data_IF_393347104291
#
_entry.id   IF_393347104291
#
_cell.length_a   1.000
_cell.length_b   1.000
_cell.length_c   1.000
_cell.angle_alpha   90.00
_cell.angle_beta   90.00
_cell.angle_gamma   90.00
#
_symmetry.space_group_name_H-M   'P 1'
#
loop_
_entity.id
_entity.type
_entity.pdbx_description
1 polymer ?
#
# COMPACT_ATOMS: atom_id res chain seq x y z
N UNK A 1 -18.42 -50.37 2.31
CA UNK A 1 -17.97 -49.28 1.89
C UNK A 1 -17.40 -49.52 0.46
N UNK A 2 -16.56 -50.56 0.01
CA UNK A 2 -16.17 -50.81 -1.40
C UNK A 2 -16.87 -51.11 -2.09
N UNK A 3 -17.62 -52.19 -1.60
CA UNK A 3 -19.25 -52.86 -2.53
C UNK A 3 -19.84 -51.73 -3.07
N UNK A 4 -19.90 -50.40 -2.34
CA UNK A 4 -20.56 -49.23 -3.09
C UNK A 4 -20.49 -48.27 -4.07
N UNK A 5 -18.89 -48.73 -4.19
CA UNK A 5 -18.72 -48.01 -5.57
C UNK A 5 -18.10 -48.85 -6.52
N UNK A 6 -17.85 -50.33 -6.55
CA UNK A 6 -18.06 -51.51 -7.23
C UNK A 6 -19.24 -51.27 -7.90
N UNK A 7 -21.07 -51.30 -7.19
CA UNK A 7 -21.63 -51.24 -8.00
C UNK A 7 -22.31 -50.07 -8.86
N UNK A 8 -21.21 -48.87 -8.50
CA UNK A 8 -21.34 -48.20 -9.46
C UNK A 8 -20.77 -47.70 -10.83
N UNK A 9 -19.71 -48.83 -10.81
CA UNK A 9 -19.05 -49.55 -12.14
C UNK A 9 -17.60 -48.86 -11.66
N UNK A 10 -17.45 -48.40 -10.54
CA UNK A 10 -15.98 -48.14 -10.58
C UNK A 10 -15.13 -48.90 -9.58
N UNK A 11 -14.19 -48.94 -10.89
CA UNK A 11 -12.95 -50.02 -10.68
C UNK A 11 -11.94 -49.54 -9.59
N UNK A 12 -11.58 -50.57 -8.40
CA UNK A 12 -10.53 -50.49 -7.72
C UNK A 12 -9.21 -49.85 -8.05
N UNK A 13 -9.05 -49.69 -9.01
CA UNK A 13 -7.76 -48.93 -9.36
C UNK A 13 -7.84 -47.73 -9.88
N UNK A 14 -9.00 -47.07 -10.21
CA UNK A 14 -9.79 -45.99 -10.31
C UNK A 14 -9.85 -45.33 -8.67
N UNK A 15 -10.13 -45.86 -7.87
CA UNK A 15 -10.46 -45.64 -6.50
C UNK A 15 -9.00 -45.14 -5.79
N UNK A 16 -8.00 -45.96 -5.95
CA UNK A 16 -6.85 -45.98 -5.98
C UNK A 16 -6.13 -44.36 -6.29
N UNK A 17 -6.44 -44.04 -7.44
CA UNK A 17 -5.77 -43.12 -8.59
C UNK A 17 -6.67 -41.77 -7.77
N UNK A 18 -7.49 -41.96 -7.67
CA UNK A 18 -8.30 -40.87 -7.44
C UNK A 18 -7.96 -40.50 -5.63
N UNK A 19 -7.81 -41.75 -4.79
CA UNK A 19 -7.21 -41.12 -3.54
C UNK A 19 -5.20 -40.88 -3.63
N UNK A 20 -4.76 -41.25 -4.21
CA UNK A 20 -3.52 -40.84 -5.06
C UNK A 20 -3.56 -39.34 -5.01
N UNK A 21 -4.39 -39.38 -6.20
CA UNK A 21 -4.69 -37.96 -6.99
C UNK A 21 -5.26 -36.45 -5.60
N UNK A 22 -6.17 -37.24 -4.59
CA UNK A 22 -6.93 -36.74 -3.74
C UNK A 22 -5.59 -36.33 -2.46
N UNK A 23 -4.76 -37.40 -2.39
CA UNK A 23 -3.33 -37.33 -1.37
C UNK A 23 -2.16 -36.20 -2.05
N UNK A 24 -2.25 -36.29 -3.63
CA UNK A 24 -1.67 -35.32 -4.22
C UNK A 24 -2.14 -34.19 -4.27
N UNK A 25 -3.25 -33.39 -4.13
CA UNK A 25 -3.85 -32.48 -4.19
C UNK A 25 -3.16 -31.59 -2.67
N UNK A 26 -2.07 -31.08 -2.91
CA UNK A 26 -1.12 -30.25 -1.59
C UNK A 26 -1.96 -29.59 -0.85
N UNK A 27 -2.40 -30.07 0.38
CA UNK A 27 -3.11 -30.17 1.73
C UNK A 27 -1.89 -29.99 2.45
N UNK A 28 -1.19 -28.56 2.83
CA UNK A 28 -0.25 -27.97 2.96
C UNK A 28 -0.10 -28.44 4.82
N UNK A 29 0.89 -29.11 4.79
CA UNK A 29 1.24 -30.19 5.68
C UNK A 29 0.42 -29.99 7.16
N UNK A 30 0.27 -30.94 7.67
CA UNK A 30 -1.41 -30.97 8.58
C UNK A 30 -0.34 -31.21 9.62
N UNK A 31 -0.82 -30.33 10.90
CA UNK A 31 -0.24 -30.49 11.99
C UNK A 31 -1.20 -31.18 13.43
N UNK A 32 -0.15 -31.92 14.02
CA UNK A 32 -1.11 -32.79 15.09
C UNK A 32 -1.62 -31.35 15.97
N UNK A 33 -3.01 -31.97 16.54
CA UNK A 33 -3.74 -31.12 17.58
C UNK A 33 -2.82 -30.56 18.86
N UNK A 34 -2.16 -31.91 19.10
CA UNK A 34 -1.19 -31.79 20.12
C UNK A 34 -0.26 -30.13 20.37
N UNK A 35 0.09 -30.35 19.03
CA UNK A 35 1.30 -28.92 18.32
C UNK A 35 0.77 -27.77 18.78
N UNK A 36 -0.48 -27.74 18.17
CA UNK A 36 -1.26 -26.04 18.19
C UNK A 36 -1.70 -25.82 19.36
N UNK A 37 -2.23 -27.03 20.56
CA UNK A 37 -2.81 -26.70 21.72
C UNK A 37 -2.40 -25.89 22.20
N UNK A 38 -0.94 -25.90 22.72
CA UNK A 38 -0.39 -25.14 23.90
C UNK A 38 -0.60 -23.30 23.13
N UNK A 39 -0.23 -23.38 22.40
CA UNK A 39 -0.43 -21.93 21.44
C UNK A 39 -1.65 -21.27 21.23
N UNK A 40 -2.87 -22.11 21.42
CA UNK A 40 -4.31 -21.57 21.32
C UNK A 40 -5.13 -21.61 22.73
N UNK A 41 -4.21 -22.18 23.90
CA UNK A 41 -4.19 -21.83 25.51
C UNK A 41 -3.68 -20.35 25.60
N UNK A 42 -2.29 -20.50 24.86
CA UNK A 42 -2.10 -19.02 25.05
C UNK A 42 -2.61 -18.13 24.94
N UNK A 43 -3.08 -18.23 23.50
CA UNK A 43 -4.53 -17.02 23.00
C UNK A 43 -5.71 -16.94 23.68
N UNK A 44 -5.91 -18.04 24.28
CA UNK A 44 -7.14 -17.97 24.75
C UNK A 44 -7.19 -17.17 26.54
N UNK A 45 -5.78 -17.76 27.32
CA UNK A 45 -6.06 -16.98 28.36
C UNK A 45 -5.28 -15.31 28.49
N UNK A 46 -4.72 -15.40 27.38
CA UNK A 46 -3.99 -13.81 27.00
C UNK A 46 -5.20 -12.41 26.55
N UNK A 47 -5.74 -13.08 25.74
CA UNK A 47 -6.92 -12.25 24.63
C UNK A 47 -8.47 -12.69 24.98
N UNK A 48 -8.84 -13.68 25.72
CA UNK A 48 -10.10 -14.17 26.05
C UNK A 48 -11.02 -14.89 25.34
N UNK A 49 -10.31 -14.91 23.87
CA UNK A 49 -10.70 -15.60 22.47
C UNK A 49 -10.69 -17.06 22.59
N UNK A 50 -12.44 -17.54 22.25
CA UNK A 50 -12.08 -19.32 22.41
C UNK A 50 -11.85 -19.61 21.38
N UNK A 51 -10.80 -20.87 21.19
CA UNK A 51 -9.89 -21.40 20.48
C UNK A 51 -10.87 -21.69 18.89
N UNK A 52 -11.93 -22.16 19.25
CA UNK A 52 -12.54 -22.68 17.86
C UNK A 52 -12.75 -21.00 16.51
N UNK A 53 -12.43 -20.37 17.11
CA UNK A 53 -12.49 -18.86 15.78
C UNK A 53 -11.34 -18.78 15.38
N UNK A 54 -10.07 -19.21 15.60
CA UNK A 54 -9.23 -19.33 15.10
C UNK A 54 -8.71 -20.67 14.25
N UNK A 55 -9.49 -21.77 14.60
CA UNK A 55 -9.91 -22.98 14.05
C UNK A 55 -10.54 -23.06 13.03
N UNK A 56 -11.70 -21.85 12.91
CA UNK A 56 -12.75 -22.12 12.56
C UNK A 56 -13.62 -23.43 12.48
N UNK A 57 -13.82 -23.84 13.65
CA UNK A 57 -14.66 -25.53 13.72
C UNK A 57 -15.84 -25.30 14.90
N UNK A 58 -15.86 -26.06 14.82
CA UNK A 58 -17.48 -25.96 15.53
C UNK A 58 -17.05 -26.52 16.92
N UNK A 59 -17.35 -25.72 18.16
CA UNK A 59 -17.25 -25.48 19.36
C UNK A 59 -17.53 -26.73 20.22
N UNK A 60 -18.35 -27.56 19.56
CA UNK A 60 -19.07 -28.94 20.00
C UNK A 60 -17.57 -29.92 19.49
N UNK A 61 -17.28 -29.64 18.70
CA UNK A 61 -16.09 -30.54 18.06
C UNK A 61 -15.14 -30.18 18.73
N UNK A 62 -14.29 -29.34 18.92
CA UNK A 62 -13.32 -28.61 20.37
C UNK A 62 -13.18 -29.26 21.42
N UNK A 63 -14.11 -29.37 22.05
CA UNK A 63 -14.64 -29.74 23.41
C UNK A 63 -14.56 -31.29 23.97
N UNK A 64 -15.11 -32.07 22.85
CA UNK A 64 -15.17 -33.00 22.73
C UNK A 64 -14.07 -33.88 22.11
N UNK A 65 -12.72 -33.13 22.15
CA UNK A 65 -11.49 -33.82 21.51
C UNK A 65 -11.31 -34.37 20.38
N UNK A 66 -12.78 -34.27 19.56
CA UNK A 66 -12.34 -34.68 18.23
C UNK A 66 -12.00 -33.98 17.02
N UNK A 67 -10.26 -33.08 17.23
CA UNK A 67 -10.11 -32.63 16.45
C UNK A 67 -8.52 -32.82 16.69
N UNK A 68 -8.36 -34.15 15.71
CA UNK A 68 -6.58 -34.76 15.94
C UNK A 68 -5.57 -34.06 15.05
N UNK A 69 -6.24 -33.42 13.67
CA UNK A 69 -5.05 -32.30 13.17
C UNK A 69 -5.84 -30.73 12.92
N UNK A 70 -4.82 -29.96 12.04
CA UNK A 70 -4.86 -28.73 11.59
C UNK A 70 -4.65 -28.49 10.67
N UNK A 71 -4.94 -27.49 8.82
CA UNK A 71 -3.69 -27.17 8.18
C UNK A 71 -2.81 -26.54 8.47
N UNK A 72 -1.71 -26.39 7.98
CA UNK A 72 -0.46 -25.66 8.22
C UNK A 72 -0.92 -24.55 8.41
N UNK A 73 -1.43 -23.98 7.14
CA UNK A 73 -2.08 -22.56 7.45
C UNK A 73 -2.78 -21.71 8.74
N UNK A 74 -2.70 -23.10 9.70
CA UNK A 74 -4.18 -22.23 10.30
C UNK A 74 -3.15 -22.68 11.88
N UNK A 75 -2.27 -23.38 11.80
CA UNK A 75 -0.77 -23.12 12.47
C UNK A 75 -0.16 -22.22 12.28
N UNK A 76 0.39 -21.88 11.52
CA UNK A 76 1.27 -20.72 11.11
C UNK A 76 0.26 -19.39 11.51
N UNK A 77 -0.70 -19.13 11.23
CA UNK A 77 -1.60 -17.80 11.57
C UNK A 77 -2.21 -18.30 13.08
N UNK A 78 -1.63 -19.15 13.64
CA UNK A 78 -2.03 -19.28 15.59
C UNK A 78 -0.19 -18.64 16.06
N UNK A 79 0.50 -18.97 15.45
CA UNK A 79 1.72 -18.85 15.86
C UNK A 79 2.14 -17.15 15.50
N UNK A 80 1.41 -16.72 14.00
CA UNK A 80 1.51 -15.01 14.02
C UNK A 80 0.83 -14.45 14.80
N UNK A 81 -0.29 -15.16 15.60
CA UNK A 81 -1.26 -14.31 15.93
C UNK A 81 -0.27 -14.19 17.67
N UNK A 82 0.20 -15.86 17.76
CA UNK A 82 1.14 -15.67 19.32
C UNK A 82 1.74 -14.46 19.47
N UNK A 83 2.97 -14.50 18.38
CA UNK A 83 3.90 -14.10 18.24
C UNK A 83 3.48 -12.14 18.19
N UNK A 84 2.40 -12.08 17.74
CA UNK A 84 1.76 -10.59 17.69
C UNK A 84 1.10 -10.39 19.40
N UNK A 85 0.56 -10.69 20.18
CA UNK A 85 0.24 -10.93 21.11
C UNK A 85 1.37 -10.89 22.29
N UNK A 86 2.75 -11.78 22.20
CA UNK A 86 4.07 -11.72 22.60
C UNK A 86 4.23 -9.97 22.98
N UNK A 87 4.60 -9.84 21.48
CA UNK A 87 4.99 -8.28 21.47
C UNK A 87 4.16 -7.12 21.99
N UNK A 88 3.27 -7.12 22.30
CA UNK A 88 2.02 -6.29 22.74
C UNK A 88 2.32 -6.51 24.21
N UNK A 89 2.27 -7.54 24.76
CA UNK A 89 2.10 -7.71 26.05
C UNK A 89 2.57 -6.55 27.11
N UNK A 90 3.69 -6.03 26.46
CA UNK A 90 4.62 -4.93 26.69
C UNK A 90 4.10 -3.75 26.94
N UNK A 91 3.57 -3.98 25.78
CA UNK A 91 2.75 -2.12 25.64
C UNK A 91 1.64 -1.73 26.13
N UNK A 92 0.55 -3.08 26.82
CA UNK A 92 -0.56 -2.46 27.78
C UNK A 92 -1.85 -1.44 26.76
N UNK A 93 -1.54 -0.89 25.66
CA UNK A 93 -2.30 0.12 25.00
C UNK A 93 -3.65 -1.16 24.59
N UNK A 94 -4.76 -0.46 25.38
CA UNK A 94 -6.40 -1.12 25.04
C UNK A 94 -6.46 -1.27 23.23
N UNK A 95 -6.14 -0.18 22.70
CA UNK A 95 -6.17 -0.40 21.40
C UNK A 95 -5.57 -1.22 20.36
N UNK A 96 -4.72 -1.99 20.63
CA UNK A 96 -3.80 -3.52 20.26
C UNK A 96 -4.52 -4.37 20.40
N UNK A 97 -5.46 -4.80 21.41
CA UNK A 97 -6.59 -5.58 22.23
C UNK A 97 -7.21 -5.36 21.06
N UNK A 98 -8.21 -4.67 20.07
CA UNK A 98 -8.92 -4.52 20.16
C UNK A 98 -8.90 -4.70 18.60
N UNK A 99 -7.41 -4.17 17.67
CA UNK A 99 -7.15 -4.98 16.32
C UNK A 99 -6.16 -6.33 16.41
N UNK A 100 -6.34 -6.52 17.31
CA UNK A 100 -6.33 -8.26 17.28
C UNK A 100 -7.04 -9.21 17.53
N UNK A 101 -7.96 -8.48 18.16
CA UNK A 101 -9.26 -9.15 18.22
C UNK A 101 -10.13 -8.91 16.95
N UNK A 102 -9.77 -8.15 16.06
CA UNK A 102 -10.34 -7.72 14.36
C UNK A 102 -9.88 -8.75 13.77
N UNK A 103 -8.52 -8.70 13.75
CA UNK A 103 -7.82 -9.76 13.02
C UNK A 103 -8.13 -11.02 13.11
N UNK A 104 -8.74 -11.58 14.01
CA UNK A 104 -9.20 -13.01 14.39
C UNK A 104 -10.32 -13.24 14.19
N UNK A 105 -11.44 -12.10 14.59
CA UNK A 105 -13.01 -11.98 14.36
C UNK A 105 -13.04 -11.92 12.33
N UNK A 106 -12.09 -11.64 12.18
CA UNK A 106 -12.05 -11.18 10.57
C UNK A 106 -13.24 -9.58 9.83
N UNK A 107 -12.59 -9.65 9.22
CA UNK A 107 -13.63 -7.95 8.55
C UNK A 107 -14.90 -8.50 8.23
N UNK A 108 -16.15 -7.77 8.49
CA UNK A 108 -17.46 -7.60 7.73
C UNK A 108 -17.44 -7.14 6.83
N UNK A 109 -18.31 -7.40 5.76
CA UNK A 109 -17.99 -6.26 4.24
C UNK A 109 -18.90 -5.09 5.09
N UNK A 110 -18.98 -3.84 4.39
CA UNK A 110 -19.62 -2.83 4.59
C UNK A 110 -19.73 -1.92 6.45
N UNK A 111 -19.02 -3.17 7.17
CA UNK A 111 -18.94 -2.84 8.82
C UNK A 111 -17.34 -1.95 9.09
N UNK A 112 -17.15 -1.15 9.87
CA UNK A 112 -16.09 -1.06 10.32
C UNK A 112 -15.32 -0.81 11.56
N UNK A 113 -14.68 -1.18 12.54
CA UNK A 113 -14.71 -1.30 13.99
C UNK A 113 -14.47 -0.14 14.63
N UNK A 114 -14.82 0.34 15.96
CA UNK A 114 -15.27 1.13 16.04
C UNK A 114 -14.18 2.14 16.35
N UNK A 115 -12.83 1.36 16.82
CA UNK A 115 -11.56 1.98 17.52
C UNK A 115 -10.89 2.85 16.41
N UNK A 116 -11.68 2.86 14.75
CA UNK A 116 -10.58 3.51 14.11
C UNK A 116 -11.71 5.00 13.97
N UNK A 117 -12.80 4.87 14.15
CA UNK A 117 -13.46 6.30 14.49
C UNK A 117 -13.89 6.98 15.43
N UNK A 118 -13.46 6.28 16.83
CA UNK A 118 -12.82 7.05 17.80
C UNK A 118 -12.15 7.89 18.13
N UNK A 119 -11.25 8.21 17.84
CA UNK A 119 -10.41 9.34 17.46
C UNK A 119 -11.56 10.65 16.80
N UNK A 120 -12.00 10.28 15.69
CA UNK A 120 -12.61 11.49 14.75
C UNK A 120 -13.76 11.93 15.66
N UNK A 121 -14.45 10.65 16.39
CA UNK A 121 -15.64 11.22 17.38
C UNK A 121 -15.18 11.51 18.35
N UNK A 122 -14.14 11.79 18.93
CA UNK A 122 -13.77 12.37 19.96
C UNK A 122 -13.10 14.28 19.58
N UNK A 123 -12.20 13.80 18.21
CA UNK A 123 -12.33 14.96 17.58
C UNK A 123 -13.59 16.22 17.10
N UNK A 124 -14.62 15.39 16.38
CA UNK A 124 -16.04 16.43 16.43
C UNK A 124 -16.49 16.72 17.63
N UNK A 125 -16.61 15.89 18.67
CA UNK A 125 -17.21 16.27 20.22
C UNK A 125 -16.44 17.95 20.29
N UNK A 126 -14.88 17.73 20.69
CA UNK A 126 -14.16 18.62 20.77
C UNK A 126 -14.23 20.21 20.16
N UNK A 127 -13.82 20.05 19.01
CA UNK A 127 -13.80 21.23 17.93
C UNK A 127 -14.89 21.68 17.35
N UNK A 128 -15.90 20.75 17.02
CA UNK A 128 -17.53 20.39 16.55
C UNK A 128 -18.98 20.50 17.49
N UNK A 129 -18.66 20.66 19.11
CA UNK A 129 -19.56 20.48 19.53
C UNK A 129 -20.55 19.59 19.53
N UNK A 130 -20.10 18.21 18.79
CA UNK A 130 -20.97 16.91 18.19
C UNK A 130 -21.13 16.25 18.69
N UNK A 131 -21.92 15.43 19.67
CA UNK A 131 -21.88 14.49 20.10
C UNK A 131 -21.81 12.75 19.47
N UNK A 132 -21.15 12.34 19.98
CA UNK A 132 -21.23 10.73 19.40
C UNK A 132 -22.39 10.10 19.10
N UNK A 133 -23.51 10.56 20.25
CA UNK A 133 -25.20 9.84 19.92
C UNK A 133 -25.63 10.06 18.69
N UNK A 134 -25.29 11.50 18.18
CA UNK A 134 -25.63 11.88 16.86
C UNK A 134 -25.15 10.97 15.18
N UNK A 135 -24.39 10.58 15.94
CA UNK A 135 -23.31 9.50 14.53
C UNK A 135 -24.08 7.61 15.15
N UNK A 136 -23.94 7.61 16.23
CA UNK A 136 -23.92 6.11 16.52
C UNK A 136 -25.02 5.56 16.87
N UNK A 137 -26.00 6.89 17.43
CA UNK A 137 -27.77 6.37 17.47
C UNK A 137 -27.53 5.79 19.15
N UNK A 138 -26.50 6.13 20.40
CA UNK A 138 -26.33 5.49 21.33
C UNK A 138 -25.08 6.04 21.62
N UNK A 139 -24.81 6.36 23.16
CA UNK A 139 -23.57 6.74 23.65
C UNK A 139 -22.34 6.23 23.68
N UNK A 140 -21.22 6.83 24.27
CA UNK A 140 -19.75 6.20 23.45
C UNK A 140 -19.71 5.06 24.23
N UNK A 141 -20.08 4.99 25.36
CA UNK A 141 -20.09 4.44 26.61
C UNK A 141 -20.56 2.80 26.22
N UNK A 142 -21.32 2.37 25.39
CA UNK A 142 -21.88 1.54 24.81
C UNK A 142 -21.23 0.56 23.65
N UNK A 143 -20.37 1.62 22.89
CA UNK A 143 -18.99 0.91 22.03
C UNK A 143 -18.01 0.39 22.81
N UNK A 144 -17.38 0.72 23.85
CA UNK A 144 -16.38 0.93 24.51
C UNK A 144 -16.47 -0.33 25.85
N UNK A 145 -17.21 -1.08 25.25
CA UNK A 145 -17.77 -2.58 26.59
C UNK A 145 -17.15 -3.58 25.99
N UNK A 146 -16.17 -4.05 25.99
CA UNK A 146 -15.87 -6.15 26.08
C UNK A 146 -15.98 -6.38 24.71
N UNK A 147 -16.16 -6.63 23.37
CA UNK A 147 -16.44 -6.28 22.14
C UNK A 147 -16.26 -6.17 21.25
N UNK A 148 -15.18 -6.34 20.28
CA UNK A 148 -15.36 -5.27 19.15
C UNK A 148 -16.79 -4.93 18.37
N UNK A 149 -17.28 -3.48 18.94
CA UNK A 149 -18.20 -3.23 18.28
C UNK A 149 -18.22 -2.82 16.24
N UNK A 150 -18.82 -3.01 15.79
CA UNK A 150 -18.48 -2.43 14.24
C UNK A 150 -20.03 -1.34 13.93
N UNK A 151 -19.57 -0.55 13.21
CA UNK A 151 -20.44 0.98 12.71
C UNK A 151 -20.59 0.38 11.25
N UNK A 152 -21.69 0.74 10.69
CA UNK A 152 -22.30 1.06 9.15
C UNK A 152 -20.99 1.59 8.64
N UNK A 153 -20.35 1.68 7.52
CA UNK A 153 -19.47 2.01 6.60
C UNK A 153 -19.90 3.68 6.36
N UNK A 154 -21.13 3.53 5.56
CA UNK A 154 -22.21 4.79 5.72
C UNK A 154 -21.67 5.85 7.13
N UNK A 155 -21.85 5.59 8.01
CA UNK A 155 -21.61 6.48 8.99
C UNK A 155 -20.32 6.98 9.53
N UNK A 156 -19.57 6.15 9.28
CA UNK A 156 -18.07 6.62 9.04
C UNK A 156 -17.72 7.43 8.14
N UNK A 157 -18.24 7.32 6.68
CA UNK A 157 -18.24 8.73 5.27
C UNK A 157 -19.26 9.57 6.12
N UNK A 158 -20.16 9.60 6.96
CA UNK A 158 -20.48 11.30 7.40
C UNK A 158 -19.83 11.49 9.06
N UNK A 159 -19.21 10.68 9.24
CA UNK A 159 -18.12 11.41 10.49
C UNK A 159 -17.16 11.99 9.97
N UNK A 160 -16.57 11.09 8.09
CA UNK A 160 -15.94 12.03 7.59
C UNK A 160 -15.52 13.18 7.12
N UNK A 161 -16.91 13.44 6.64
CA UNK A 161 -17.93 14.46 5.91
C UNK A 161 -17.30 15.45 7.22
N UNK A 162 -18.35 15.30 8.44
CA UNK A 162 -18.25 16.29 9.37
C UNK A 162 -16.98 17.16 9.83
N UNK A 163 -16.01 15.81 9.74
CA UNK A 163 -14.56 16.33 10.30
C UNK A 163 -14.34 17.18 9.27
N UNK A 164 -13.62 16.89 8.18
CA UNK A 164 -13.58 17.72 6.83
C UNK A 164 -13.92 19.20 6.64
N UNK A 165 -15.51 19.19 7.05
CA UNK A 165 -16.52 20.65 7.42
C UNK A 165 -15.63 21.66 8.44
N UNK A 166 -15.71 20.78 9.31
CA UNK A 166 -14.39 21.60 10.87
C UNK A 166 -13.26 22.62 10.40
N UNK A 167 -12.29 21.00 10.04
CA UNK A 167 -11.31 21.35 9.35
C UNK A 167 -10.79 23.01 8.51
N UNK A 168 -12.13 22.66 7.47
CA UNK A 168 -12.30 23.69 6.69
C UNK A 168 -12.98 25.06 7.42
N UNK A 169 -13.80 25.19 7.72
CA UNK A 169 -14.11 26.13 8.53
C UNK A 169 -13.11 26.88 9.86
N UNK A 170 -12.27 25.87 10.37
CA UNK A 170 -11.26 26.32 11.31
C UNK A 170 -9.75 26.11 10.97
N UNK A 171 -8.88 26.89 10.23
CA UNK A 171 -7.60 27.03 9.61
C UNK A 171 -6.42 26.89 10.39
N UNK A 172 -7.21 27.65 11.82
CA UNK A 172 -6.13 28.18 12.95
C UNK A 172 -6.08 26.56 13.64
N UNK A 173 -6.81 25.54 13.67
CA UNK A 173 -6.31 24.27 14.50
C UNK A 173 -4.95 23.75 14.11
N UNK A 174 -4.59 23.52 15.12
CA UNK A 174 -3.05 22.97 15.30
C UNK A 174 -2.69 21.24 14.75
N UNK A 175 -1.96 21.31 13.81
CA UNK A 175 -1.99 19.48 13.10
C UNK A 175 -2.61 18.80 14.15
N UNK A 176 -1.10 18.88 15.32
CA UNK A 176 -1.51 17.74 16.23
C UNK A 176 -2.93 17.56 16.80
N UNK A 177 -4.01 18.31 16.83
CA UNK A 177 -5.58 18.18 16.91
C UNK A 177 -6.13 17.42 16.09
N UNK A 178 -5.65 17.27 14.52
CA UNK A 178 -6.39 16.46 13.61
C UNK A 178 -6.60 14.91 14.08
N UNK A 179 -7.04 14.60 13.89
CA UNK A 179 -7.39 12.67 13.49
C UNK A 179 -6.10 12.25 12.63
N UNK A 180 -5.70 11.56 12.88
CA UNK A 180 -3.94 10.38 12.20
C UNK A 180 -4.60 10.64 10.77
N UNK A 181 -5.63 10.42 10.33
CA UNK A 181 -5.98 10.30 9.09
C UNK A 181 -6.51 11.89 8.32
N UNK A 182 -6.51 12.59 8.77
CA UNK A 182 -6.81 14.12 8.10
C UNK A 182 -5.04 14.75 8.56
N UNK A 183 -4.87 14.35 10.08
CA UNK A 183 -3.67 14.87 10.01
C UNK A 183 -1.86 14.41 9.02
N UNK A 184 -2.12 13.43 8.92
CA UNK A 184 -1.32 12.75 7.54
C UNK A 184 -2.16 13.19 6.17
N UNK A 185 -2.79 13.28 6.13
CA UNK A 185 -3.68 13.82 4.60
C UNK A 185 -3.18 15.50 4.62
N UNK A 186 -3.27 16.62 5.22
CA UNK A 186 -2.76 18.12 5.30
C UNK A 186 -1.01 17.90 5.37
N UNK A 187 -0.41 16.90 6.14
CA UNK A 187 1.47 17.02 6.16
C UNK A 187 1.36 16.37 4.77
N UNK A 188 0.51 15.63 4.18
CA UNK A 188 1.37 15.07 2.79
C UNK A 188 0.87 15.87 1.59
N UNK A 189 -0.07 16.84 1.72
CA UNK A 189 -0.75 18.43 0.78
C UNK A 189 0.74 19.29 1.47
N UNK A 190 1.23 19.68 2.50
CA UNK A 190 2.02 20.54 2.75
C UNK A 190 3.71 19.94 1.97
N UNK A 191 4.19 18.69 2.30
CA UNK A 191 4.99 18.08 1.46
C UNK A 191 5.35 17.88 0.16
N UNK A 192 3.58 18.12 -0.73
CA UNK A 192 4.35 17.68 -2.03
C UNK A 192 4.00 19.38 -2.37
N UNK A 193 3.65 20.61 -1.59
CA UNK A 193 3.91 21.50 -2.13
C UNK A 193 5.56 22.41 -1.71
N UNK A 194 6.04 21.78 -1.13
CA UNK A 194 7.36 21.89 -0.35
C UNK A 194 8.23 21.04 -2.06
N UNK A 195 7.56 20.01 -1.77
CA UNK A 195 8.41 19.49 -3.20
C UNK A 195 8.15 20.12 -4.59
N UNK A 196 7.32 20.85 -4.65
CA UNK A 196 7.25 21.57 -6.00
C UNK A 196 7.93 22.62 -6.08
N UNK A 197 8.11 23.58 -4.31
CA UNK A 197 8.87 24.71 -4.78
C UNK A 197 10.33 24.06 -4.56
N UNK A 198 10.62 23.45 -4.45
CA UNK A 198 12.16 22.64 -4.43
C UNK A 198 12.35 22.75 -5.53
N UNK A 199 11.62 21.47 -6.59
CA UNK A 199 11.73 21.32 -8.37
C UNK A 199 11.50 22.34 -8.73
N UNK A 200 11.02 23.73 -8.05
CA UNK A 200 10.67 25.10 -9.30
C UNK A 200 12.02 26.20 -9.00
N UNK A 201 12.57 25.80 -7.39
CA UNK A 201 14.39 26.69 -7.22
C UNK A 201 15.22 25.64 -8.31
N UNK A 202 15.12 24.11 -7.72
CA UNK A 202 16.12 23.52 -8.67
C UNK A 202 16.44 23.84 -10.29
N UNK A 203 15.39 23.69 -10.81
CA UNK A 203 14.77 24.46 -12.28
C UNK A 203 15.48 25.99 -12.56
N UNK A 204 15.27 27.00 -11.17
CA UNK A 204 16.01 28.20 -11.37
C UNK A 204 17.11 28.48 -11.49
N UNK A 205 18.01 27.85 -10.42
CA UNK A 205 19.09 27.95 -9.67
C UNK A 205 19.89 26.90 -11.03
N UNK A 206 19.35 26.10 -11.89
CA UNK A 206 19.93 25.42 -12.31
C UNK A 206 21.46 24.48 -12.16
N UNK A 207 21.16 24.39 -10.75
CA UNK A 207 22.81 24.05 -10.19
C UNK A 207 23.09 22.42 -10.78
N UNK A 208 23.70 22.40 -11.72
CA UNK A 208 24.61 21.11 -12.08
C UNK A 208 25.46 20.78 -11.52
N UNK A 209 26.02 21.35 -10.19
CA UNK A 209 26.91 20.48 -8.95
C UNK A 209 25.66 19.62 -8.37
N UNK A 210 24.63 20.13 -7.45
CA UNK A 210 23.60 19.41 -7.64
C UNK A 210 23.09 18.14 -7.58
N UNK A 211 23.21 18.49 -9.11
CA UNK A 211 22.43 17.38 -10.01
C UNK A 211 23.81 16.08 -10.53
N UNK A 212 24.82 16.71 -10.98
CA UNK A 212 25.95 16.10 -10.65
C UNK A 212 26.17 14.75 -9.57
N UNK A 213 26.19 15.53 -8.15
CA UNK A 213 26.65 14.98 -7.35
C UNK A 213 25.48 13.75 -6.60
N UNK A 214 24.15 14.05 -6.89
CA UNK A 214 23.36 13.04 -6.94
C UNK A 214 23.47 11.60 -7.98
N UNK A 215 23.62 11.88 -9.00
CA UNK A 215 23.81 10.91 -10.14
C UNK A 215 25.13 10.13 -10.35
N UNK A 216 25.99 11.14 -9.78
CA UNK A 216 27.27 10.55 -9.64
C UNK A 216 27.50 9.21 -8.84
N UNK A 217 27.00 8.78 -7.58
CA UNK A 217 26.52 8.29 -6.84
C UNK A 217 26.67 6.83 -7.51
N UNK A 218 25.46 6.61 -9.09
CA UNK A 218 25.73 5.63 -9.71
C UNK A 218 26.58 5.53 -10.80
N UNK A 219 27.36 5.91 -10.92
CA UNK A 219 28.70 5.57 -11.62
C UNK A 219 29.41 5.30 -10.41
N UNK A 220 29.78 5.58 -9.08
CA UNK A 220 31.00 4.94 -8.34
C UNK A 220 30.17 3.74 -8.00
N UNK A 221 29.00 3.28 -8.63
CA UNK A 221 28.53 1.94 -7.92
C UNK A 221 28.75 0.69 -9.02
N UNK A 222 29.25 1.43 -10.10
CA UNK A 222 29.48 0.04 -11.38
C UNK A 222 30.66 -0.45 -10.59
N UNK A 223 30.11 -2.20 -11.04
CA UNK A 223 31.73 -2.99 -11.16
C UNK A 223 32.42 -2.71 -12.85
N UNK A 224 33.60 -3.00 -12.71
CA UNK A 224 34.67 -2.72 -13.47
C UNK A 224 34.03 -3.26 -14.59
N UNK A 225 33.52 -4.73 -14.71
CA UNK A 225 32.91 -5.46 -15.72
C UNK A 225 31.39 -6.20 -15.71
N UNK A 226 30.69 -6.09 -17.09
CA UNK A 226 29.52 -6.43 -16.91
C UNK A 226 29.38 -8.06 -16.83
N UNK A 227 28.22 -8.61 -15.40
CA UNK A 227 28.15 -9.20 -15.51
C UNK A 227 27.79 -10.21 -16.48
N UNK A 228 28.19 -11.43 -17.12
CA UNK A 228 27.26 -11.86 -17.89
C UNK A 228 25.65 -12.17 -17.82
N UNK A 229 25.55 -12.43 -16.42
CA UNK A 229 23.67 -12.55 -16.01
C UNK A 229 23.26 -11.04 -15.53
N UNK A 230 23.80 -10.34 -15.98
CA UNK A 230 22.99 -9.02 -15.66
C UNK A 230 22.07 -8.65 -16.26
N UNK A 231 21.01 -7.96 -16.27
CA UNK A 231 20.05 -7.64 -16.63
C UNK A 231 19.45 -6.04 -17.21
N UNK A 232 19.33 -6.49 -18.47
CA UNK A 232 19.91 -5.01 -19.71
C UNK A 232 18.71 -4.51 -19.80
N UNK A 233 18.05 -3.38 -19.16
CA UNK A 233 17.02 -2.64 -19.62
C UNK A 233 17.04 -1.65 -20.63
N UNK A 234 16.72 -1.42 -22.09
CA UNK A 234 16.82 -0.54 -22.79
C UNK A 234 16.29 0.81 -22.69
N UNK A 235 16.61 1.66 -23.46
CA UNK A 235 16.72 3.19 -23.00
C UNK A 235 15.56 3.63 -23.23
N UNK A 236 14.89 2.95 -23.96
CA UNK A 236 12.68 3.08 -24.37
C UNK A 236 12.42 2.74 -23.08
N UNK A 237 13.05 1.95 -22.17
CA UNK A 237 12.02 1.09 -21.48
C UNK A 237 12.23 2.06 -20.02
N UNK A 238 13.49 2.32 -19.96
CA UNK A 238 14.16 2.71 -18.55
C UNK A 238 13.45 4.41 -17.53
N UNK A 239 12.67 5.03 -18.87
CA UNK A 239 11.73 6.06 -18.34
C UNK A 239 10.61 5.20 -18.03
N UNK A 240 9.88 4.14 -17.87
CA UNK A 240 9.30 3.43 -17.56
C UNK A 240 9.52 2.68 -16.07
N UNK A 241 10.72 2.26 -15.97
CA UNK A 241 11.20 1.46 -15.31
C UNK A 241 11.56 2.87 -13.74
N UNK A 242 11.72 4.05 -14.39
CA UNK A 242 11.57 5.26 -13.80
C UNK A 242 10.71 5.53 -13.34
N UNK A 243 9.16 5.33 -13.52
CA UNK A 243 8.18 5.88 -13.57
C UNK A 243 8.29 7.58 -14.09
N UNK A 244 9.01 7.72 -14.86
CA UNK A 244 9.02 9.15 -15.82
C UNK A 244 8.48 9.38 -16.93
N UNK A 245 8.07 10.58 -17.43
CA UNK A 245 7.46 10.23 -18.87
C UNK A 245 8.92 10.51 -19.63
N UNK A 246 8.96 9.95 -20.86
CA UNK A 246 9.89 9.53 -21.91
C UNK A 246 10.12 10.82 -22.14
N UNK A 247 10.45 12.08 -22.68
CA UNK A 247 10.67 13.06 -22.47
C UNK A 247 11.53 13.86 -21.37
N UNK A 248 11.06 13.18 -20.54
CA UNK A 248 11.91 13.97 -18.95
C UNK A 248 13.26 12.87 -19.08
N UNK A 249 12.93 11.79 -19.15
CA UNK A 249 14.56 10.96 -19.49
C UNK A 249 14.90 11.23 -20.52
N UNK A 250 14.64 11.59 -21.61
CA UNK A 250 15.50 11.69 -22.88
C UNK A 250 16.00 13.72 -22.33
N UNK A 251 15.80 14.63 -21.77
CA UNK A 251 16.22 15.38 -20.98
C UNK A 251 17.41 14.95 -19.95
N UNK A 252 16.76 14.33 -18.99
CA UNK A 252 17.55 14.51 -18.10
C UNK A 252 19.11 13.14 -18.86
N UNK A 253 19.24 12.17 -20.15
CA UNK A 253 20.20 11.98 -20.66
C UNK A 253 20.94 12.82 -21.31
N UNK A 254 20.26 13.92 -21.93
CA UNK A 254 20.66 15.03 -22.81
C UNK A 254 21.69 15.69 -21.73
N UNK A 255 21.21 16.20 -20.69
CA UNK A 255 21.91 17.44 -19.79
C UNK A 255 23.04 16.15 -19.05
N UNK A 256 22.80 14.94 -18.77
CA UNK A 256 24.18 14.34 -18.25
C UNK A 256 24.62 13.32 -19.05
N UNK A 257 24.66 13.66 -19.95
CA UNK A 257 25.25 12.89 -21.04
C UNK A 257 26.52 11.74 -21.17
N UNK A 258 27.53 12.52 -20.48
CA UNK A 258 28.67 11.97 -19.71
C UNK A 258 28.60 10.72 -18.66
N UNK A 259 27.69 11.07 -17.47
CA UNK A 259 27.11 10.14 -16.52
C UNK A 259 26.47 8.54 -17.65
N UNK A 260 25.66 9.03 -18.95
CA UNK A 260 25.13 7.88 -19.06
C UNK A 260 25.46 7.35 -20.19
N UNK A 261 26.53 7.86 -20.82
CA UNK A 261 27.74 6.94 -21.45
C UNK A 261 28.58 6.22 -21.19
N UNK A 262 28.63 6.04 -19.65
CA UNK A 262 29.47 5.58 -18.38
C UNK A 262 28.86 4.10 -18.50
N UNK A 263 27.52 4.38 -18.10
CA UNK A 263 26.76 3.61 -17.44
C UNK A 263 25.80 2.36 -18.65
N UNK A 264 26.02 3.05 -19.95
CA UNK A 264 25.41 2.12 -20.79
C UNK A 264 25.83 1.51 -21.83
N UNK A 265 25.33 0.45 -22.17
CA UNK A 265 25.72 -0.62 -22.77
C UNK A 265 25.29 -0.61 -24.63
N UNK A 266 26.20 -0.79 -25.32
CA UNK A 266 25.73 -0.93 -26.93
C UNK A 266 25.25 -2.38 -27.11
N UNK A 267 24.46 -2.53 -27.50
CA UNK A 267 24.03 -4.11 -27.72
C UNK A 267 23.81 -3.87 -29.73
N UNK A 268 23.39 -4.98 -30.44
CA UNK A 268 23.35 -4.77 -31.81
C UNK A 268 21.99 -4.28 -32.06
N UNK A 269 20.85 -4.10 -31.23
CA UNK A 269 19.49 -3.60 -31.13
C UNK A 269 19.49 -2.41 -30.69
N UNK A 270 20.87 -1.57 -30.11
CA UNK A 270 20.02 -0.48 -29.63
C UNK A 270 21.01 -0.05 -28.26
N UNK A 271 20.69 0.85 -27.48
CA UNK A 271 21.48 1.34 -26.33
C UNK A 271 20.48 1.03 -24.80
N UNK A 272 21.52 0.21 -23.80
CA UNK A 272 20.51 -0.65 -22.79
C UNK A 272 21.46 0.23 -21.63
N UNK A 273 20.63 0.18 -19.82
CA UNK A 273 21.35 0.53 -18.95
C UNK A 273 21.01 -0.51 -18.14
N UNK A 274 21.79 -1.16 -17.55
CA UNK A 274 21.69 -2.22 -16.88
C UNK A 274 20.44 -1.85 -15.35
N UNK A 275 19.91 -3.03 -15.14
CA UNK A 275 18.84 -2.70 -14.27
C UNK A 275 19.60 -2.42 -12.85
N UNK A 276 20.32 -2.56 -12.41
CA UNK A 276 21.13 -2.28 -11.27
C UNK A 276 21.07 -0.72 -10.96
N UNK A 277 21.68 -0.51 -12.18
CA UNK A 277 22.22 1.52 -12.30
C UNK A 277 20.71 1.63 -12.04
N UNK A 278 19.80 1.74 -13.03
CA UNK A 278 18.32 2.07 -12.85
C UNK A 278 17.55 1.92 -11.71
N UNK A 279 17.77 0.65 -10.63
CA UNK A 279 17.55 0.45 -8.96
C UNK A 279 18.22 1.26 -8.25
N UNK A 280 19.69 1.11 -8.44
CA UNK A 280 20.56 2.66 -7.58
C UNK A 280 19.50 4.29 -7.94
N UNK A 281 19.68 4.74 -8.62
CA UNK A 281 19.28 5.96 -8.97
C UNK A 281 17.26 5.85 -8.36
N UNK A 282 16.90 4.75 -8.46
CA UNK A 282 15.64 5.02 -7.32
C UNK A 282 16.09 4.78 -6.00
N UNK A 283 17.07 4.39 -5.49
CA UNK A 283 17.05 4.34 -4.09
C UNK A 283 17.55 6.07 -3.42
N UNK A 284 18.78 6.36 -4.34
CA UNK A 284 19.24 7.61 -3.93
C UNK A 284 18.38 8.77 -3.60
N UNK A 285 18.83 9.11 -2.47
CA UNK A 285 18.02 10.53 -1.63
C UNK A 285 18.45 11.56 -2.79
N UNK A 286 16.91 12.42 -2.77
CA UNK A 286 17.20 13.20 -3.74
C UNK A 286 17.00 13.31 -5.45
N UNK A 287 17.20 11.66 -6.08
CA UNK A 287 16.81 11.54 -7.17
C UNK A 287 15.12 11.72 -7.63
N UNK A 288 13.96 11.94 -6.26
CA UNK A 288 12.54 12.14 -6.70
C UNK A 288 12.69 13.58 -7.30
N UNK A 289 13.68 14.42 -6.78
CA UNK A 289 13.73 16.27 -6.93
C UNK A 289 13.89 16.28 -7.99
N UNK A 290 15.25 15.64 -8.90
CA UNK A 290 16.11 15.59 -9.97
C UNK A 290 14.79 14.90 -11.29
N UNK A 291 13.67 13.64 -10.69
CA UNK A 291 12.97 13.10 -11.83
C UNK A 291 11.92 13.86 -11.75
N UNK A 292 11.38 15.28 -10.49
CA UNK A 292 10.62 15.97 -10.76
C UNK A 292 10.98 17.42 -11.71
N UNK A 293 12.21 17.80 -11.50
CA UNK A 293 12.87 18.83 -12.27
C UNK A 293 12.16 18.27 -13.74
N UNK A 294 12.60 17.49 -14.25
CA UNK A 294 12.65 16.75 -15.69
C UNK A 294 11.14 16.35 -16.13
N UNK A 295 10.45 15.90 -15.44
CA UNK A 295 9.14 15.88 -15.59
C UNK A 295 8.43 17.31 -15.95
N UNK A 296 8.83 18.23 -15.13
CA UNK A 296 8.24 19.43 -15.02
C UNK A 296 8.33 20.35 -16.45
N UNK A 297 9.58 19.94 -16.81
CA UNK A 297 10.64 21.05 -18.11
C UNK A 297 9.52 20.30 -19.21
N UNK A 298 9.26 19.00 -19.24
CA UNK A 298 8.69 17.84 -20.04
C UNK A 298 7.68 18.57 -20.37
N UNK A 299 6.88 19.28 -19.28
CA UNK A 299 4.85 19.65 -19.19
C UNK A 299 4.68 20.87 -19.44
N UNK A 300 6.17 21.47 -19.17
CA UNK A 300 6.02 23.09 -19.72
C UNK A 300 6.28 23.04 -20.86
N UNK A 301 7.26 22.44 -22.01
CA UNK A 301 7.00 22.37 -23.05
C UNK A 301 5.94 22.18 -23.99
N UNK A 302 5.05 21.27 -23.38
CA UNK A 302 3.95 20.59 -24.10
C UNK A 302 2.98 22.27 -23.70
N UNK A 303 3.14 22.64 -22.56
CA UNK A 303 2.20 24.12 -22.50
C UNK A 303 2.37 24.96 -23.57
N UNK A 304 3.49 25.21 -23.98
CA UNK A 304 4.07 26.48 -24.81
C UNK A 304 3.79 26.11 -26.37
N UNK A 305 3.95 24.72 -26.66
CA UNK A 305 3.19 24.21 -27.98
C UNK A 305 1.87 24.26 -28.09
N UNK A 306 0.62 24.04 -26.57
CA UNK A 306 -0.48 24.26 -26.68
C UNK A 306 -0.90 25.96 -27.03
N UNK A 307 -0.22 26.79 -26.35
CA UNK A 307 -0.40 28.17 -26.30
C UNK A 307 -0.34 28.58 -27.88
N UNK A 308 1.32 27.94 -28.62
CA UNK A 308 0.91 28.87 -30.21
C UNK A 308 -0.09 27.77 -31.30
N UNK A 309 -1.02 26.70 -30.60
CA UNK A 309 -2.29 26.58 -31.59
C UNK A 309 -3.05 27.14 -31.47
N UNK A 310 -3.16 27.84 -30.17
CA UNK A 310 -4.59 28.86 -30.20
C UNK A 310 -4.24 30.11 -30.33
N UNK A 311 -3.06 30.37 -30.57
CA UNK A 311 -2.94 32.04 -31.16
C UNK A 311 -3.10 32.04 -33.49
N UNK A 312 -2.95 30.90 -33.82
CA UNK A 312 -3.27 30.65 -35.17
C UNK A 312 -4.27 30.62 -35.99
N UNK A 313 -5.49 30.69 -35.08
CA UNK A 313 -6.51 30.22 -35.68
C UNK A 313 -7.78 32.00 -35.73
N UNK A 314 -7.33 32.59 -35.11
CA UNK A 314 -7.89 34.60 -34.85
C UNK A 314 -6.96 35.17 -36.05
N UNK A 315 -6.20 35.15 -36.85
CA UNK A 315 -5.45 35.98 -37.67
C UNK A 315 -5.79 35.51 -39.39
N UNK A 316 -6.74 34.65 -39.41
CA UNK A 316 -7.13 34.65 -41.25
C UNK A 316 -8.02 34.64 -41.32
N UNK A 317 -9.27 35.52 -40.15
CA UNK A 317 -10.77 36.14 -40.65
C UNK A 317 -10.59 37.28 -40.55
N UNK A 318 -9.75 38.11 -40.77
CA UNK A 318 -10.05 39.49 -40.72
C UNK A 318 -9.77 40.61 -41.96
N UNK A 319 -9.07 39.96 -43.14
CA UNK A 319 -9.20 40.22 -44.44
C UNK A 319 -9.96 40.10 -45.56
N UNK A 320 -11.13 40.30 -45.24
CA UNK A 320 -11.65 40.64 -46.26
C UNK A 320 -13.03 41.13 -45.90
N UNK A 321 -13.37 42.39 -45.79
CA UNK A 321 -14.29 43.56 -46.00
C UNK A 321 -13.41 44.93 -45.71
N UNK A 322 -13.21 45.64 -47.15
CA UNK A 322 -13.74 46.68 -47.86
C UNK A 322 -13.04 47.45 -48.94
N UNK A 323 -13.79 47.19 -50.17
CA UNK A 323 -13.84 47.88 -51.13
C UNK A 323 -14.96 48.86 -50.96
N UNK A 324 -14.38 50.08 -51.43
CA UNK A 324 -15.19 51.05 -51.86
C UNK A 324 -14.56 52.26 -52.63
#
# INVERSE_FOLDING_TARGET
MEQKFIDQGLKPPMIQNWIQEFNTQNHGKRVPFREIKPVLQFIQDSVGIHPTRLLKQSVRRYEIGNLHSVSGEVFERAIQVKKEIEQHLDSNQKIHKEKLLDKIYGNRSGFIPFYEIEEKLEFLRTYGGQYPKKYLGRGIRYYQKKKIKRIASWRESRIDRDCREIIQKKPDLRLSSLPEKFMNQEIGKLLSVLKKISIQQICRNNDAGFEADILLQVALGRKPYPDPDQVLIRFDDAARYLKMKRKAFDYLVASHSSLFKKIAVRKENGWYIPDESLAMLKKIAGFSLIKGKYDFLASREKENRTSCYGSMSRAIGSSRSSKT
#
